data_IF_885489114066
#
_entry.id   IF_885489114066
#
_cell.length_a   1.000
_cell.length_b   1.000
_cell.length_c   1.000
_cell.angle_alpha   90.00
_cell.angle_beta   90.00
_cell.angle_gamma   90.00
#
_symmetry.space_group_name_H-M   'P 1'
#
loop_
_entity.id
_entity.type
_entity.pdbx_description
1 polymer ?
#
# COMPACT_ATOMS: atom_id res chain seq x y z
N UNK A 1 7.92 -2.11 -2.03
CA UNK A 1 7.45 -1.21 -2.87
C UNK A 1 8.78 -1.32 -4.04
N UNK A 2 10.32 -0.79 -3.39
CA UNK A 2 11.30 -1.10 -4.11
C UNK A 2 11.20 -2.57 -4.98
N UNK A 3 10.66 -3.35 -5.01
CA UNK A 3 10.56 -4.47 -5.84
C UNK A 3 9.86 -4.12 -6.75
N UNK A 4 8.86 -3.79 -6.30
CA UNK A 4 8.03 -3.63 -7.73
C UNK A 4 8.30 -2.15 -8.74
N UNK A 5 9.06 -1.49 -8.22
CA UNK A 5 9.58 -0.46 -9.32
C UNK A 5 10.70 -0.89 -9.59
N UNK A 6 11.52 -1.74 -9.06
CA UNK A 6 12.77 -2.28 -10.06
C UNK A 6 11.96 -3.54 -11.03
N UNK A 7 11.33 -3.96 -10.54
CA UNK A 7 10.33 -4.88 -11.64
C UNK A 7 9.81 -4.37 -12.87
N UNK A 8 9.27 -2.80 -12.45
CA UNK A 8 8.10 -2.17 -13.26
C UNK A 8 7.04 -2.95 -12.74
N UNK A 9 6.55 -3.41 -12.24
CA UNK A 9 5.04 -4.18 -12.02
C UNK A 9 4.66 -4.19 -10.55
N UNK A 10 3.09 -4.31 -10.46
CA UNK A 10 3.08 -4.25 -9.06
C UNK A 10 2.14 -5.29 -9.40
N UNK A 11 1.84 -6.23 -7.99
CA UNK A 11 0.99 -7.47 -8.31
C UNK A 11 -0.25 -7.20 -7.80
N UNK A 12 -1.29 -8.15 -7.75
CA UNK A 12 -2.80 -8.02 -7.12
C UNK A 12 -3.43 -6.32 -8.01
N UNK A 13 -3.29 -6.44 -9.01
CA UNK A 13 -4.02 -5.66 -10.01
C UNK A 13 -3.67 -3.88 -9.85
N UNK A 14 -2.65 -3.94 -9.27
CA UNK A 14 -1.88 -2.52 -9.04
C UNK A 14 -1.28 -1.93 -10.28
N UNK A 15 -1.26 -1.15 -10.87
CA UNK A 15 -0.87 -0.44 -11.45
C UNK A 15 0.50 0.40 -11.11
N UNK A 16 1.78 0.81 -11.65
CA UNK A 16 2.04 1.96 -11.32
C UNK A 16 2.08 3.15 -11.93
N UNK A 17 1.43 4.62 -11.21
CA UNK A 17 1.12 5.57 -11.62
C UNK A 17 2.30 6.21 -11.95
N UNK A 18 2.39 7.83 -11.78
CA UNK A 18 3.42 8.31 -12.14
C UNK A 18 4.19 9.38 -11.27
N UNK A 19 4.31 9.22 -9.95
CA UNK A 19 4.56 9.81 -8.86
C UNK A 19 5.20 8.92 -8.09
N UNK A 20 6.41 9.21 -7.38
CA UNK A 20 7.35 8.20 -6.50
C UNK A 20 8.31 9.25 -5.65
N UNK A 21 8.72 8.80 -4.57
CA UNK A 21 9.89 9.30 -3.90
C UNK A 21 10.85 8.27 -3.42
N UNK A 22 11.90 8.16 -4.03
CA UNK A 22 13.45 7.57 -3.75
C UNK A 22 13.78 8.59 -2.38
N UNK A 23 14.43 7.28 -1.40
CA UNK A 23 15.51 8.02 -0.23
C UNK A 23 16.60 7.41 -0.37
N UNK A 24 17.64 7.49 -0.12
CA UNK A 24 18.74 7.01 0.29
C UNK A 24 18.37 6.12 2.03
N UNK A 25 19.28 4.99 2.18
CA UNK A 25 19.06 4.54 3.51
C UNK A 25 19.71 5.37 4.68
N UNK A 26 20.49 6.47 4.50
CA UNK A 26 20.32 7.25 5.67
C UNK A 26 19.71 8.33 6.34
N UNK A 27 19.62 8.74 7.60
CA UNK A 27 18.59 9.57 8.09
C UNK A 27 18.52 10.96 7.58
N UNK A 28 19.90 11.44 6.90
CA UNK A 28 19.65 12.69 5.98
C UNK A 28 19.99 12.33 4.52
N UNK A 29 19.49 10.88 4.24
CA UNK A 29 20.06 10.77 2.64
C UNK A 29 19.36 11.80 1.71
N UNK A 30 19.96 11.67 0.69
CA UNK A 30 19.15 12.49 -0.43
C UNK A 30 18.05 11.84 -1.03
N UNK A 31 16.77 13.35 -0.83
CA UNK A 31 15.64 12.63 -1.40
C UNK A 31 15.72 12.81 -3.05
N UNK A 32 14.97 12.18 -3.71
CA UNK A 32 14.59 12.21 -5.27
C UNK A 32 12.65 12.05 -5.52
N UNK A 33 12.34 13.21 -6.12
CA UNK A 33 10.96 13.26 -5.63
C UNK A 33 11.07 13.02 -7.46
N UNK A 34 10.07 12.41 -8.34
CA UNK A 34 9.60 12.47 -9.47
C UNK A 34 7.74 12.47 -9.05
N UNK A 35 7.92 13.20 -10.22
CA UNK A 35 6.24 13.39 -10.72
C UNK A 35 5.80 13.37 -12.00
N UNK A 36 4.90 12.92 -12.32
CA UNK A 36 4.62 13.01 -14.12
C UNK A 36 5.33 12.17 -14.61
N UNK A 37 6.22 10.84 -14.95
CA UNK A 37 7.24 10.56 -15.19
C UNK A 37 6.85 8.89 -15.39
N UNK A 38 7.09 7.99 -16.46
CA UNK A 38 7.01 6.84 -16.23
C UNK A 38 7.82 6.05 -15.31
N UNK A 39 7.20 5.75 -14.33
CA UNK A 39 8.09 4.66 -13.68
C UNK A 39 8.82 3.62 -13.84
N UNK A 40 8.21 2.94 -15.02
CA UNK A 40 9.03 1.86 -15.77
C UNK A 40 10.32 2.15 -16.65
N UNK A 41 10.93 3.70 -16.53
CA UNK A 41 12.17 3.81 -17.27
C UNK A 41 13.26 3.74 -16.49
N UNK A 42 14.37 3.56 -17.65
CA UNK A 42 15.33 3.14 -17.03
C UNK A 42 16.09 4.01 -16.14
N UNK A 43 15.86 5.57 -15.83
CA UNK A 43 16.37 6.33 -14.99
C UNK A 43 15.96 6.14 -13.23
N UNK A 44 14.64 5.75 -13.31
CA UNK A 44 14.00 5.27 -11.82
C UNK A 44 14.87 4.09 -11.85
N UNK A 45 15.02 3.13 -12.72
CA UNK A 45 15.64 2.00 -12.41
C UNK A 45 17.11 2.35 -12.05
N UNK A 46 17.77 3.05 -12.36
CA UNK A 46 19.21 3.68 -12.39
C UNK A 46 18.93 4.40 -10.92
N UNK A 47 18.21 4.90 -10.64
CA UNK A 47 18.28 5.52 -8.83
C UNK A 47 17.69 3.95 -7.60
N UNK A 48 17.28 3.24 -8.37
CA UNK A 48 17.15 1.79 -7.34
C UNK A 48 18.42 1.31 -7.53
N UNK A 49 19.21 0.81 -8.08
CA UNK A 49 20.47 0.38 -8.61
C UNK A 49 21.67 0.91 -7.58
N UNK A 50 21.22 2.18 -7.32
CA UNK A 50 22.44 3.32 -6.79
C UNK A 50 22.21 3.05 -5.15
N UNK A 51 21.07 2.31 -5.22
CA UNK A 51 20.80 1.75 -3.37
C UNK A 51 19.71 2.23 -2.81
N UNK A 52 18.90 3.38 -3.89
CA UNK A 52 17.51 4.35 -3.18
C UNK A 52 16.25 3.38 -3.03
N UNK A 53 16.03 3.53 -1.88
CA UNK A 53 14.73 3.04 -1.52
C UNK A 53 13.31 3.83 -1.70
N UNK A 54 12.04 2.80 -2.08
CA UNK A 54 11.20 3.80 -2.24
C UNK A 54 10.19 4.00 -1.11
N UNK A 55 9.83 5.17 -1.05
CA UNK A 55 9.16 5.75 0.19
C UNK A 55 7.67 6.16 0.04
N UNK A 56 7.45 6.47 -0.77
CA UNK A 56 6.22 6.78 -1.72
C UNK A 56 5.96 6.18 -3.13
N UNK A 57 4.93 5.52 -3.49
CA UNK A 57 4.49 5.24 -4.81
C UNK A 57 3.02 5.32 -5.25
N UNK A 58 3.27 6.08 -6.17
CA UNK A 58 1.61 6.42 -6.76
C UNK A 58 1.27 4.82 -7.56
N UNK A 59 -0.08 4.83 -7.37
CA UNK A 59 -0.86 3.60 -7.74
C UNK A 59 -2.12 3.92 -8.05
N UNK A 60 -1.94 2.93 -8.70
CA UNK A 60 -3.41 2.68 -9.71
C UNK A 60 -3.99 1.45 -9.14
N UNK A 61 -4.90 0.53 -8.29
CA UNK A 61 -6.02 -0.20 -8.40
C UNK A 61 -7.12 -0.54 -9.40
N UNK A 62 -7.08 -1.44 -10.24
CA UNK A 62 -7.86 -2.02 -11.33
C UNK A 62 -8.79 -0.87 -12.18
N UNK A 63 -7.72 -0.08 -12.56
CA UNK A 63 -8.29 1.23 -13.31
C UNK A 63 -9.35 2.00 -12.24
N UNK A 64 -9.56 1.36 -11.30
CA UNK A 64 -11.12 2.49 -10.17
C UNK A 64 -10.21 3.74 -9.32
N UNK A 65 -9.06 3.10 -8.58
CA UNK A 65 -8.56 4.17 -7.65
C UNK A 65 -7.25 4.30 -7.81
N UNK A 66 -6.22 5.46 -7.55
CA UNK A 66 -5.29 6.35 -7.54
C UNK A 66 -5.12 6.36 -6.14
N UNK A 67 -3.99 6.14 -5.68
CA UNK A 67 -3.44 6.66 -4.27
C UNK A 67 -2.13 6.75 -4.51
N UNK A 68 -1.67 7.04 -3.60
CA UNK A 68 -0.11 7.22 -3.21
C UNK A 68 -0.11 5.98 -1.93
N UNK A 69 0.98 5.11 -1.74
CA UNK A 69 0.99 4.11 -0.76
C UNK A 69 2.25 5.03 0.13
N UNK A 70 2.88 4.58 1.33
CA UNK A 70 3.87 5.50 1.85
C UNK A 70 4.12 3.88 2.47
N UNK A 71 5.89 3.99 2.82
CA UNK A 71 6.69 3.03 3.20
C UNK A 71 5.71 2.42 4.91
N UNK A 72 4.79 3.61 5.38
CA UNK A 72 4.66 4.11 6.78
C UNK A 72 2.69 3.13 6.69
N UNK A 73 2.40 2.55 5.43
CA UNK A 73 1.32 1.87 5.01
C UNK A 73 0.42 2.83 5.26
N UNK A 74 0.80 4.21 5.00
CA UNK A 74 -0.19 5.13 5.05
C UNK A 74 -1.10 5.51 3.01
N UNK A 75 -2.25 5.38 3.40
CA UNK A 75 -2.72 5.54 1.75
C UNK A 75 -2.76 7.03 1.95
N UNK A 76 -2.77 7.78 0.78
CA UNK A 76 -2.55 9.13 1.01
C UNK A 76 -3.51 9.95 -1.02
N UNK A 77 -3.93 10.68 -1.05
CA UNK A 77 -4.41 11.34 -2.09
C UNK A 77 -5.00 10.51 -2.74
N UNK A 78 -6.08 9.43 -2.20
CA UNK A 78 -7.02 8.42 -2.63
C UNK A 78 -8.09 9.37 -3.54
N UNK A 79 -8.11 8.98 -4.88
CA UNK A 79 -8.80 9.54 -5.47
C UNK A 79 -9.25 8.49 -6.39
N UNK A 80 -10.88 8.33 -6.64
CA UNK A 80 -11.79 7.60 -7.26
C UNK A 80 -12.04 7.83 -8.56
N UNK A 81 -11.85 6.97 -9.66
CA UNK A 81 -11.57 7.45 -11.24
C UNK A 81 -12.96 7.26 -12.15
N UNK A 82 -12.83 7.69 -13.32
CA UNK A 82 -14.24 8.18 -13.82
C UNK A 82 -15.28 7.18 -13.71
N UNK A 83 -14.69 5.63 -14.26
CA UNK A 83 -15.74 4.66 -14.08
C UNK A 83 -16.84 4.30 -13.03
N UNK A 84 -15.51 4.31 -11.97
CA UNK A 84 -16.17 4.10 -10.61
C UNK A 84 -17.18 5.34 -10.36
N UNK A 85 -17.31 6.61 -10.70
CA UNK A 85 -17.57 7.69 -10.49
C UNK A 85 -19.33 7.64 -11.22
N UNK A 86 -19.23 7.57 -12.47
CA UNK A 86 -20.28 7.10 -13.54
C UNK A 86 -20.95 6.09 -12.98
N UNK A 87 -20.51 4.89 -12.30
CA UNK A 87 -21.50 3.71 -11.42
C UNK A 87 -22.25 3.93 -10.67
N UNK A 88 -21.53 4.82 -10.04
CA UNK A 88 -22.47 5.39 -8.60
C UNK A 88 -23.47 7.03 -8.97
N UNK A 89 -23.00 7.29 -10.36
CA UNK A 89 -24.53 8.07 -10.99
C UNK A 89 -25.29 7.63 -11.28
N UNK A 90 -25.18 6.37 -11.26
CA UNK A 90 -26.47 5.78 -12.11
C UNK A 90 -27.69 5.61 -11.31
N UNK A 91 -27.89 5.73 -9.90
CA UNK A 91 -28.53 5.41 -8.44
C UNK A 91 -29.66 5.95 -8.50
N UNK A 92 -29.78 7.35 -9.16
CA UNK A 92 -30.96 7.95 -9.01
C UNK A 92 -30.82 9.54 -9.58
N UNK A 93 -31.70 10.46 -9.21
CA UNK A 93 -31.81 11.25 -9.58
C UNK A 93 -31.81 12.32 -8.72
N UNK A 94 -31.98 11.86 -7.09
CA UNK A 94 -32.17 12.58 -5.78
C UNK A 94 -30.77 12.48 -4.84
N UNK A 95 -30.51 13.25 -4.15
CA UNK A 95 -28.92 13.85 -3.85
C UNK A 95 -28.92 12.65 -2.41
N UNK A 96 -29.92 12.28 -1.77
CA UNK A 96 -29.79 11.49 -0.85
C UNK A 96 -29.84 10.02 -1.50
N UNK A 97 -30.27 9.59 -2.54
CA UNK A 97 -30.49 8.03 -2.91
C UNK A 97 -28.60 8.13 -3.48
N UNK A 98 -28.52 9.25 -4.47
CA UNK A 98 -26.75 9.53 -4.80
C UNK A 98 -25.85 9.40 -4.19
N UNK A 99 -25.80 9.92 -2.86
CA UNK A 99 -24.92 10.12 -1.46
C UNK A 99 -24.78 8.62 -1.31
N UNK A 100 -26.13 7.66 -0.91
CA UNK A 100 -26.29 6.51 -0.10
C UNK A 100 -25.62 5.57 -1.08
N UNK A 101 -25.75 5.45 -2.71
CA UNK A 101 -25.20 4.61 -3.13
C UNK A 101 -23.63 4.79 -3.36
N UNK A 102 -22.97 5.87 -3.49
CA UNK A 102 -21.93 6.51 -3.84
C UNK A 102 -21.05 5.71 -2.86
N UNK A 103 -21.66 6.32 -1.39
CA UNK A 103 -21.08 5.80 -0.46
C UNK A 103 -20.64 4.14 -0.49
N UNK A 104 -22.07 3.73 -0.32
CA UNK A 104 -21.86 2.22 -0.64
C UNK A 104 -21.01 1.79 -1.69
N UNK A 105 -20.72 2.07 -2.61
CA UNK A 105 -19.33 1.55 -3.35
C UNK A 105 -18.63 2.13 -3.75
N UNK A 106 -18.46 3.43 -2.87
CA UNK A 106 -16.72 3.61 -2.47
C UNK A 106 -16.32 3.11 -1.12
N UNK A 107 -17.43 2.41 -0.71
CA UNK A 107 -16.77 1.75 0.67
C UNK A 107 -16.30 0.77 0.53
N UNK A 108 -17.67 -0.11 -0.24
CA UNK A 108 -16.82 -2.06 -0.69
C UNK A 108 -15.26 -1.65 -1.78
N UNK A 109 -15.38 -0.59 -2.42
CA UNK A 109 -13.95 -0.75 -3.50
C UNK A 109 -12.66 -0.61 -2.85
N UNK A 110 -13.07 0.47 -1.64
CA UNK A 110 -12.26 0.54 -0.74
C UNK A 110 -11.70 -0.64 0.08
N UNK A 111 -12.84 -1.62 0.45
CA UNK A 111 -12.48 -3.29 1.32
C UNK A 111 -11.37 -3.90 0.87
N UNK A 112 -11.79 -3.79 -1.15
CA UNK A 112 -11.43 -4.77 -1.86
C UNK A 112 -9.87 -4.42 -1.86
N UNK A 113 -9.61 -2.89 -1.99
CA UNK A 113 -8.22 -2.17 -2.37
C UNK A 113 -7.24 -2.80 -0.98
N UNK A 114 -7.91 -2.77 0.26
CA UNK A 114 -7.06 -3.31 1.27
C UNK A 114 -6.82 -4.50 1.27
N UNK A 115 -7.57 -5.25 1.27
CA UNK A 115 -7.38 -6.79 0.90
C UNK A 115 -6.30 -7.26 -0.02
N UNK A 116 -6.34 -6.36 -1.21
CA UNK A 116 -5.79 -6.80 -2.48
C UNK A 116 -4.24 -5.87 -1.92
N UNK A 117 -4.21 -5.19 -1.62
CA UNK A 117 -2.79 -4.46 -0.83
C UNK A 117 -2.57 -5.72 0.48
N UNK A 118 -3.11 -5.72 1.30
CA UNK A 118 -2.19 -6.89 2.11
C UNK A 118 -1.81 -7.89 1.41
N UNK A 119 -2.48 -8.84 0.35
CA UNK A 119 -1.73 -9.41 -0.39
C UNK A 119 -0.76 -9.62 -0.87
N UNK A 120 -0.58 -8.18 -1.58
CA UNK A 120 0.17 -7.93 -2.55
C UNK A 120 1.60 -7.07 -1.47
N UNK A 121 2.04 -7.14 -0.33
CA UNK A 121 2.38 -7.22 0.96
C UNK A 121 2.98 -7.94 1.50
N UNK A 122 2.16 -9.44 0.83
CA UNK A 122 3.13 -10.69 1.48
C UNK A 122 2.23 -11.13 2.78
N UNK A 123 0.82 -10.37 2.94
CA UNK A 123 -0.19 -10.71 4.13
C UNK A 123 0.06 -10.02 5.59
N UNK A 124 -1.06 -10.10 6.30
CA UNK A 124 -1.02 -9.38 7.88
C UNK A 124 0.85 -10.52 8.50
N UNK A 125 1.14 -10.14 9.24
CA UNK A 125 1.92 -10.85 10.15
C UNK A 125 1.10 -11.19 11.54
N UNK A 126 0.94 -12.86 11.63
CA UNK A 126 0.19 -13.05 12.72
C UNK A 126 0.62 -12.66 14.50
N UNK A 127 -0.05 -11.69 14.59
CA UNK A 127 0.22 -11.19 16.17
C UNK A 127 0.06 -11.82 17.16
N UNK A 128 -0.39 -13.27 17.37
CA UNK A 128 -0.74 -13.99 18.24
C UNK A 128 0.78 -14.65 18.55
N UNK A 129 1.58 -14.89 17.84
CA UNK A 129 2.68 -16.22 18.19
C UNK A 129 3.48 -15.33 18.91
N UNK A 130 3.87 -14.29 19.69
CA UNK A 130 4.52 -13.27 20.52
C UNK A 130 3.82 -13.86 21.74
N UNK A 131 2.50 -14.21 22.49
CA UNK A 131 2.46 -14.25 23.64
C UNK A 131 2.69 -15.68 24.26
N UNK A 132 3.13 -16.91 23.68
CA UNK A 132 2.94 -17.87 24.29
C UNK A 132 4.28 -18.73 24.96
N UNK A 133 5.55 -18.13 24.73
CA UNK A 133 6.85 -18.15 25.00
C UNK A 133 7.36 -18.24 26.61
N UNK A 134 6.46 -17.74 27.69
CA UNK A 134 6.82 -16.83 28.15
C UNK A 134 6.83 -17.49 30.12
N UNK A 135 6.50 -18.92 29.81
CA UNK A 135 6.42 -19.54 31.35
C UNK A 135 7.70 -20.41 31.60
N UNK A 136 9.00 -20.61 32.19
CA UNK A 136 9.79 -21.30 31.96
C UNK A 136 9.71 -21.67 33.75
N UNK A 137 8.67 -22.65 34.11
CA UNK A 137 8.68 -23.41 35.65
C UNK A 137 9.92 -23.38 36.04
N UNK A 138 10.10 -22.62 36.51
CA UNK A 138 11.55 -22.56 37.34
C UNK A 138 11.07 -24.29 38.55
N UNK A 139 11.75 -25.66 38.25
CA UNK A 139 11.69 -26.60 39.23
C UNK A 139 12.48 -25.71 40.50
N UNK A 140 12.01 -26.28 41.72
CA UNK A 140 12.37 -26.08 42.95
C UNK A 140 13.29 -26.79 42.89
N UNK A 141 15.05 -26.72 43.63
CA UNK A 141 15.69 -27.77 43.82
C UNK A 141 15.14 -28.33 45.27
N UNK A 142 14.88 -29.57 45.69
CA UNK A 142 14.82 -30.29 46.78
C UNK A 142 16.23 -29.64 47.57
N UNK A 143 16.24 -29.66 48.61
CA UNK A 143 17.17 -29.60 50.08
C UNK A 143 18.00 -30.56 49.91
N UNK A 144 19.18 -30.72 50.33
CA UNK A 144 19.86 -32.26 50.33
C UNK A 144 20.06 -32.33 51.78
N UNK A 145 19.53 -33.46 52.25
CA UNK A 145 20.21 -33.59 53.38
C UNK A 145 21.23 -34.94 53.98
#
# INVERSE_FOLDING_TARGET
MTDWLAAGEAPGGFGLDADAVLKDGGENGAEVRVSRIDLTSDEIRQHIATGKQVTKLGLIWNEKIRFQLTDTLQLKRIQFLDMLQDEAGQAGDDRESLFEATFILMSEELGELVEALVEALGGLEDSQARQEGGVQEREPELPIA
#
